data_IF_958874795116
#
_entry.id   IF_958874795116
#
_cell.length_a   1.000
_cell.length_b   1.000
_cell.length_c   1.000
_cell.angle_alpha   90.00
_cell.angle_beta   90.00
_cell.angle_gamma   90.00
#
_symmetry.space_group_name_H-M   'P 1'
#
loop_
_entity.id
_entity.type
_entity.pdbx_description
1 polymer ?
#
# COMPACT_ATOMS: atom_id res chain seq x y z
N UNK A 1 -0.92 -12.57 15.03
CA UNK A 1 -0.08 -13.81 15.65
C UNK A 1 -0.76 -15.19 15.40
N UNK A 2 -2.15 -15.39 16.18
CA UNK A 2 -2.64 -16.64 16.25
C UNK A 2 -2.77 -17.43 15.02
N UNK A 3 -3.07 -16.96 14.15
CA UNK A 3 -2.90 -17.58 12.56
C UNK A 3 -1.66 -18.03 12.13
N UNK A 4 -0.49 -17.76 12.79
CA UNK A 4 0.42 -18.39 12.49
C UNK A 4 0.88 -19.16 13.68
N UNK A 5 0.46 -19.14 14.10
CA UNK A 5 1.00 -20.53 15.21
C UNK A 5 -0.20 -21.71 15.20
N UNK A 6 -1.24 -21.52 14.57
CA UNK A 6 -2.10 -22.43 13.99
C UNK A 6 -1.47 -23.24 12.26
N UNK A 7 -0.87 -22.08 11.64
CA UNK A 7 0.01 -22.48 10.70
C UNK A 7 1.18 -23.50 10.87
N UNK A 8 1.69 -23.11 12.13
CA UNK A 8 3.29 -23.72 12.30
C UNK A 8 2.59 -25.18 13.34
N UNK A 9 1.56 -24.95 13.91
CA UNK A 9 1.39 -26.38 14.23
C UNK A 9 1.02 -27.47 13.37
N UNK A 10 -0.05 -26.85 12.56
CA UNK A 10 -0.17 -27.74 11.04
C UNK A 10 1.02 -28.12 10.30
N UNK A 11 2.02 -27.32 10.43
CA UNK A 11 3.44 -27.54 9.44
C UNK A 11 4.00 -28.79 10.23
N UNK A 12 4.23 -28.23 11.29
CA UNK A 12 4.66 -29.44 12.30
C UNK A 12 4.12 -31.00 12.15
N UNK A 13 2.80 -31.23 12.02
CA UNK A 13 2.31 -32.28 12.20
C UNK A 13 2.13 -32.58 10.57
N UNK A 14 2.44 -31.75 9.56
CA UNK A 14 3.02 -32.20 8.27
C UNK A 14 4.29 -32.98 8.09
N UNK A 15 5.48 -32.20 8.90
CA UNK A 15 6.51 -32.67 8.82
C UNK A 15 7.13 -34.10 9.68
N UNK A 16 6.06 -34.23 10.41
CA UNK A 16 6.59 -35.90 11.11
C UNK A 16 5.77 -36.91 10.39
N UNK A 17 5.14 -36.64 9.27
CA UNK A 17 4.52 -37.25 8.09
C UNK A 17 5.24 -37.05 6.71
N UNK A 18 6.42 -37.26 6.91
CA UNK A 18 6.75 -37.07 5.07
C UNK A 18 6.15 -38.05 4.36
N UNK A 19 5.59 -37.22 2.66
CA UNK A 19 5.37 -37.61 2.02
C UNK A 19 5.98 -36.81 0.51
N UNK A 20 6.54 -38.00 -0.33
CA UNK A 20 7.35 -37.16 -1.56
C UNK A 20 7.07 -35.92 -2.02
N UNK A 21 6.02 -35.10 -1.86
CA UNK A 21 5.52 -33.96 -2.16
C UNK A 21 5.66 -32.77 -1.57
N UNK A 22 6.43 -32.63 -0.37
CA UNK A 22 6.63 -31.62 0.90
C UNK A 22 6.30 -29.86 0.15
N UNK A 23 6.20 -30.01 -0.87
CA UNK A 23 5.81 -28.35 -1.49
C UNK A 23 3.96 -28.73 -1.92
N UNK A 24 4.06 -29.37 -2.16
CA UNK A 24 1.83 -29.38 -2.34
C UNK A 24 1.67 -29.59 -0.97
N UNK A 25 2.39 -30.48 0.43
CA UNK A 25 1.82 -30.13 1.31
C UNK A 25 1.79 -29.06 1.79
N UNK A 26 3.02 -28.30 2.03
CA UNK A 26 2.85 -26.75 2.69
C UNK A 26 1.96 -26.12 1.39
N UNK A 27 1.57 -26.18 0.43
CA UNK A 27 0.54 -25.55 0.08
C UNK A 27 -0.65 -25.60 0.00
N UNK A 28 -1.25 -26.67 0.91
CA UNK A 28 -2.23 -27.58 1.38
C UNK A 28 -2.53 -26.76 2.99
N UNK A 29 -1.36 -26.98 3.39
CA UNK A 29 -1.39 -26.41 4.70
C UNK A 29 -1.93 -24.99 4.95
N UNK A 30 -1.18 -24.32 3.94
CA UNK A 30 -1.60 -22.73 3.93
C UNK A 30 -3.04 -22.81 3.83
N UNK A 31 -3.58 -23.69 2.84
CA UNK A 31 -5.23 -23.22 2.46
C UNK A 31 -5.63 -23.88 3.53
N UNK A 32 -5.81 -24.73 4.22
CA UNK A 32 -6.07 -25.70 5.62
C UNK A 32 -6.51 -24.83 6.61
N UNK A 33 -5.35 -23.98 6.53
CA UNK A 33 -5.05 -22.65 7.49
C UNK A 33 -6.16 -21.43 7.71
N UNK A 34 -6.05 -21.39 6.39
CA UNK A 34 -7.02 -20.23 5.79
C UNK A 34 -8.50 -20.44 5.81
N UNK A 35 -8.97 -21.71 5.62
CA UNK A 35 -10.43 -22.39 5.89
C UNK A 35 -10.80 -22.14 7.52
N UNK A 36 -9.96 -23.09 8.51
CA UNK A 36 -9.99 -22.91 9.59
C UNK A 36 -10.25 -21.43 10.40
N UNK A 37 -9.34 -20.46 10.17
CA UNK A 37 -9.20 -19.62 10.62
C UNK A 37 -10.22 -18.60 9.99
N UNK A 38 -10.99 -18.74 9.19
CA UNK A 38 -11.71 -17.78 8.19
C UNK A 38 -10.97 -16.83 7.62
N UNK A 39 -9.79 -16.56 6.63
CA UNK A 39 -9.12 -15.71 6.53
C UNK A 39 -8.70 -16.09 5.22
N UNK A 40 -8.59 -15.22 3.73
CA UNK A 40 -8.01 -15.22 2.88
C UNK A 40 -6.71 -16.31 2.65
N UNK A 41 -6.54 -16.96 1.71
CA UNK A 41 -4.74 -17.27 1.51
C UNK A 41 -4.11 -16.12 1.47
N UNK A 42 -4.63 -15.26 0.92
CA UNK A 42 -3.51 -13.92 0.89
C UNK A 42 -3.03 -13.73 2.20
N UNK A 43 -3.35 -13.86 3.24
CA UNK A 43 -3.44 -13.36 4.52
C UNK A 43 -2.35 -14.32 4.75
N UNK A 44 -2.44 -15.27 5.22
CA UNK A 44 -1.77 -16.75 5.19
C UNK A 44 -0.06 -16.51 4.78
N UNK A 45 -0.31 -16.34 3.45
CA UNK A 45 1.01 -15.99 2.25
C UNK A 45 1.77 -14.65 3.20
N UNK A 46 1.46 -13.99 3.39
CA UNK A 46 1.91 -12.30 4.39
C UNK A 46 2.33 -12.42 5.55
N UNK A 47 1.77 -13.58 6.12
CA UNK A 47 2.38 -13.84 7.53
C UNK A 47 3.66 -14.90 7.61
N UNK A 48 3.16 -15.79 6.58
CA UNK A 48 4.30 -16.95 6.14
C UNK A 48 5.44 -15.86 5.86
N UNK A 49 5.19 -14.90 4.83
CA UNK A 49 6.60 -14.43 4.42
C UNK A 49 7.09 -13.29 5.53
N UNK A 50 6.51 -12.13 6.16
CA UNK A 50 6.64 -11.66 7.38
C UNK A 50 7.67 -12.38 8.31
N UNK A 51 6.86 -13.76 8.57
CA UNK A 51 7.67 -14.45 9.62
C UNK A 51 8.89 -15.16 9.13
N UNK A 52 9.26 -15.34 7.91
CA UNK A 52 10.43 -15.42 7.52
C UNK A 52 11.09 -13.96 7.42
N UNK A 53 10.96 -13.39 6.92
CA UNK A 53 11.39 -11.74 6.81
C UNK A 53 11.81 -11.00 8.41
N UNK A 54 11.46 -11.69 9.64
CA UNK A 54 11.18 -11.28 11.28
C UNK A 54 12.90 -12.68 11.59
N UNK A 55 12.41 -14.13 11.16
CA UNK A 55 13.59 -14.98 11.63
C UNK A 55 14.81 -14.66 10.51
N UNK A 56 15.23 -13.68 9.43
CA UNK A 56 16.34 -12.87 9.09
C UNK A 56 16.34 -12.10 9.75
N UNK A 57 15.73 -11.07 10.21
CA UNK A 57 16.10 -10.01 10.88
C UNK A 57 16.48 -10.14 12.15
N UNK A 58 15.90 -11.11 13.17
CA UNK A 58 16.31 -11.70 14.51
C UNK A 58 17.90 -12.17 14.24
N UNK A 59 17.90 -13.08 13.18
CA UNK A 59 19.28 -13.61 13.15
C UNK A 59 20.53 -12.31 12.88
N UNK A 60 19.83 -11.35 12.13
CA UNK A 60 20.97 -10.11 11.50
C UNK A 60 21.48 -9.36 12.35
N UNK A 61 19.80 -8.77 13.59
CA UNK A 61 20.33 -7.69 14.13
C UNK A 61 19.88 -7.85 15.22
N UNK A 62 20.26 -7.59 16.81
CA UNK A 62 19.50 -7.50 17.79
C UNK A 62 19.34 -5.93 18.18
N UNK A 63 18.33 -5.49 17.41
CA UNK A 63 18.11 -4.07 17.10
C UNK A 63 16.31 -3.97 17.20
N UNK A 64 15.53 -3.58 18.19
CA UNK A 64 14.49 -3.49 18.26
C UNK A 64 14.07 -2.16 17.13
N UNK A 65 13.30 -3.11 16.05
CA UNK A 65 12.73 -2.05 15.12
C UNK A 65 11.41 -1.65 15.29
N UNK A 66 11.05 -0.41 15.60
CA UNK A 66 9.27 -0.42 15.68
C UNK A 66 9.21 -0.01 14.48
N UNK A 67 8.44 -0.83 13.76
CA UNK A 67 7.43 -0.50 12.46
C UNK A 67 6.11 -0.84 12.92
N UNK A 68 5.73 0.32 12.13
CA UNK A 68 4.04 0.66 12.77
C UNK A 68 2.99 -0.49 11.57
N UNK A 69 2.39 -1.16 11.75
CA UNK A 69 1.36 -1.89 11.36
C UNK A 69 0.81 -1.67 9.65
N UNK A 70 0.80 -0.63 9.15
CA UNK A 70 0.66 -0.11 7.79
C UNK A 70 1.68 0.57 7.00
N UNK A 71 2.99 0.53 7.69
CA UNK A 71 3.61 1.58 7.23
C UNK A 71 4.34 0.70 5.66
N UNK A 72 4.24 -0.83 5.47
CA UNK A 72 4.75 -1.64 4.64
C UNK A 72 3.69 -1.70 3.24
N UNK A 73 2.28 -1.23 3.89
CA UNK A 73 1.40 -1.27 2.80
C UNK A 73 0.78 -0.38 2.04
N UNK A 74 2.24 0.36 0.80
CA UNK A 74 1.73 1.39 0.04
C UNK A 74 0.40 0.90 -0.39
N UNK A 75 -0.22 1.61 -0.35
CA UNK A 75 -1.70 1.99 -1.44
C UNK A 75 -1.52 2.86 -2.87
N UNK A 76 -1.46 1.40 -3.63
CA UNK A 76 -1.36 1.94 -5.27
C UNK A 76 -2.10 3.53 -5.03
N UNK A 77 -1.50 4.24 -5.58
CA UNK A 77 -2.14 5.67 -5.66
C UNK A 77 -2.70 5.73 -6.62
N UNK A 78 -3.84 5.83 -7.24
CA UNK A 78 -4.31 6.02 -8.46
C UNK A 78 -3.52 7.21 -9.08
N UNK A 79 -3.05 6.62 -10.49
CA UNK A 79 -2.29 6.91 -11.77
C UNK A 79 -3.31 7.61 -12.27
N UNK A 80 -3.04 9.37 -11.77
CA UNK A 80 -3.68 10.39 -12.45
C UNK A 80 -2.48 10.49 -13.60
N UNK A 81 -2.80 11.27 -14.63
CA UNK A 81 -1.80 11.04 -15.88
C UNK A 81 -2.11 12.84 -16.03
N UNK A 82 -1.57 13.16 -14.49
CA UNK A 82 -1.28 14.62 -13.86
C UNK A 82 0.44 14.95 -13.07
N UNK A 83 0.67 15.70 -14.07
CA UNK A 83 1.86 16.13 -13.60
C UNK A 83 2.37 16.74 -12.31
N UNK A 84 3.58 16.84 -11.66
CA UNK A 84 3.28 17.10 -10.17
C UNK A 84 3.55 18.83 -10.41
N UNK A 85 3.62 19.61 -11.23
CA UNK A 85 3.21 21.22 -11.75
C UNK A 85 2.12 21.18 -11.08
N UNK A 86 1.11 20.44 -12.44
CA UNK A 86 -0.50 20.14 -12.49
C UNK A 86 -1.13 20.16 -11.55
N UNK A 87 -0.80 19.02 -10.20
CA UNK A 87 -1.07 18.68 -8.83
C UNK A 87 -1.12 19.75 -8.54
N UNK A 88 0.25 20.68 -8.41
CA UNK A 88 0.35 21.75 -7.30
C UNK A 88 -0.45 23.03 -7.57
N UNK A 89 -0.91 23.59 -9.12
CA UNK A 89 -2.17 23.85 -9.29
C UNK A 89 -2.98 23.81 -8.99
N UNK A 90 -3.53 22.29 -8.82
CA UNK A 90 -4.72 21.77 -8.73
C UNK A 90 -4.77 22.40 -6.73
N UNK A 91 -4.19 21.81 -6.23
CA UNK A 91 -3.75 22.19 -5.21
C UNK A 91 -4.01 23.45 -4.16
N UNK A 92 -3.55 24.44 -5.12
CA UNK A 92 -3.30 25.80 -5.10
C UNK A 92 -4.43 26.36 -4.94
N UNK A 93 -5.73 25.91 -6.32
CA UNK A 93 -6.69 26.75 -6.08
C UNK A 93 -7.77 26.13 -5.63
N UNK A 94 -7.51 24.87 -5.17
CA UNK A 94 -8.55 24.67 -3.80
C UNK A 94 -8.44 25.19 -2.66
N UNK A 95 -7.13 25.52 -1.84
CA UNK A 95 -6.75 26.02 -1.42
C UNK A 95 -7.41 27.72 -1.08
N UNK A 96 -7.00 28.09 -1.84
CA UNK A 96 -7.74 29.49 -2.30
C UNK A 96 -9.14 29.67 -2.46
N UNK A 97 -9.96 28.96 -2.54
CA UNK A 97 -11.37 29.02 -2.05
C UNK A 97 -11.74 28.83 -0.87
N UNK A 98 -10.62 27.90 0.03
CA UNK A 98 -11.01 27.60 1.17
C UNK A 98 -10.44 29.11 1.91
N UNK A 99 -9.90 29.88 1.57
CA UNK A 99 -8.75 31.25 1.69
C UNK A 99 -9.81 31.86 1.92
N UNK A 100 -11.40 31.93 0.87
CA UNK A 100 -12.22 32.76 0.51
C UNK A 100 -13.43 32.28 1.43
N UNK A 101 -13.17 31.31 2.08
CA UNK A 101 -14.88 31.11 2.45
C UNK A 101 -15.72 30.11 1.55
N UNK A 102 -15.36 30.07 0.44
CA UNK A 102 -16.17 29.09 -0.46
C UNK A 102 -15.94 27.77 -0.59
N UNK A 103 -16.77 27.05 -0.94
CA UNK A 103 -16.68 25.33 -1.69
C UNK A 103 -15.97 25.27 -2.77
N UNK A 104 -15.44 25.09 -3.14
CA UNK A 104 -14.89 24.16 -4.69
C UNK A 104 -15.83 23.78 -5.24
N UNK A 105 -16.67 24.13 -5.87
CA UNK A 105 -17.86 23.65 -6.83
C UNK A 105 -16.90 23.21 -8.15
N UNK A 106 -17.90 21.88 -8.45
CA UNK A 106 -16.45 21.58 -9.71
C UNK A 106 -16.72 22.70 -10.87
N UNK A 107 -17.69 23.20 -10.91
CA UNK A 107 -18.14 24.11 -11.87
C UNK A 107 -17.56 25.68 -11.90
N UNK A 108 -16.95 26.16 -10.50
CA UNK A 108 -16.59 27.00 -10.44
C UNK A 108 -15.10 26.95 -10.44
N UNK A 109 -14.53 25.14 -9.97
CA UNK A 109 -13.41 25.27 -10.21
C UNK A 109 -12.95 24.82 -11.38
N UNK A 110 -13.53 24.82 -12.02
CA UNK A 110 -13.64 24.15 -13.91
C UNK A 110 -13.04 25.51 -14.33
N UNK A 111 -13.94 26.36 -14.31
CA UNK A 111 -13.32 28.16 -15.22
C UNK A 111 -12.44 28.68 -14.72
N UNK A 112 -11.93 28.58 -13.08
CA UNK A 112 -10.84 28.68 -12.40
C UNK A 112 -9.31 28.60 -12.30
N UNK A 113 -9.71 26.81 -12.92
CA UNK A 113 -9.02 26.29 -13.58
C UNK A 113 -8.03 26.61 -14.86
N UNK A 114 -8.78 26.96 -15.60
CA UNK A 114 -8.98 27.13 -17.47
C UNK A 114 -8.33 28.48 -17.44
N UNK A 115 -8.52 29.44 -16.39
CA UNK A 115 -8.03 30.81 -16.61
C UNK A 115 -6.61 30.96 -16.11
N UNK A 116 -6.07 29.88 -15.05
CA UNK A 116 -4.78 29.73 -14.74
C UNK A 116 -3.97 29.50 -15.78
N UNK A 117 -4.76 28.02 -16.63
CA UNK A 117 -3.73 27.14 -17.37
C UNK A 117 -3.10 28.26 -18.52
N UNK A 118 -4.27 29.20 -19.13
CA UNK A 118 -4.12 29.83 -20.14
C UNK A 118 -3.34 30.89 -19.76
N UNK A 119 -3.10 31.54 -18.76
CA UNK A 119 -2.54 32.54 -17.70
C UNK A 119 -0.26 31.89 -17.89
N UNK A 120 -0.74 30.71 -17.45
CA UNK A 120 0.74 29.89 -17.23
C UNK A 120 1.05 29.46 -18.48
N UNK A 121 0.31 29.41 -19.42
CA UNK A 121 1.24 29.24 -20.56
C UNK A 121 1.90 30.31 -21.36
N UNK A 122 1.17 31.53 -20.94
CA UNK A 122 1.08 32.75 -21.54
C UNK A 122 2.89 33.40 -21.41
N UNK A 123 2.79 33.06 -19.54
CA UNK A 123 4.17 33.04 -19.23
C UNK A 123 5.32 32.65 -19.35
N UNK A 124 4.76 31.32 -19.53
CA UNK A 124 6.31 30.38 -19.86
C UNK A 124 6.46 30.69 -21.40
N UNK A 125 5.70 30.95 -22.58
CA UNK A 125 6.20 31.58 -23.67
C UNK A 125 6.82 33.22 -23.81
N UNK A 126 6.17 33.69 -22.48
CA UNK A 126 7.09 35.33 -22.33
C UNK A 126 8.75 34.73 -22.17
N UNK A 127 8.86 33.83 -21.50
CA UNK A 127 10.59 33.54 -20.60
C UNK A 127 10.59 34.58 -20.08
N UNK A 128 9.89 34.71 -18.61
CA UNK A 128 9.65 35.13 -17.19
C UNK A 128 10.59 33.79 -16.63
N UNK A 129 11.80 33.17 -16.54
CA UNK A 129 12.12 32.68 -15.82
C UNK A 129 13.73 32.77 -16.45
#
# INVERSE_FOLDING_TARGET
MVVYYVYSYLKELVSSKPNATVKELFLQTQKVTADVCGVSDRTVQRLCAEADMTAVAEFLNNIPVFESPKKENPRTKPITDLDDFNKSVVRQTVQEFYDRGEYPTVAKFRVCLIEKLIFLDAQNHCGLF
#
